data_IF_259466031493
#
_entry.id   IF_259466031493
#
_cell.length_a   1.000
_cell.length_b   1.000
_cell.length_c   1.000
_cell.angle_alpha   90.00
_cell.angle_beta   90.00
_cell.angle_gamma   90.00
#
_symmetry.space_group_name_H-M   'P 1'
#
loop_
_entity.id
_entity.type
_entity.pdbx_description
1 polymer ?
#
# COMPACT_ATOMS: atom_id res chain seq x y z
N UNK A 1 9.44 29.58 40.80
CA UNK A 1 9.54 27.88 40.35
C UNK A 1 8.54 28.49 39.02
N UNK A 2 8.57 28.50 38.16
CA UNK A 2 8.12 28.71 36.83
C UNK A 2 7.21 26.96 36.29
N UNK A 3 6.23 26.67 35.98
CA UNK A 3 5.98 25.35 35.77
C UNK A 3 5.89 25.40 33.98
N UNK A 4 6.85 24.91 33.40
CA UNK A 4 6.55 25.06 31.92
C UNK A 4 5.22 24.66 31.57
N UNK A 5 4.68 24.64 30.74
CA UNK A 5 3.30 23.78 30.72
C UNK A 5 3.33 22.92 30.07
N UNK A 6 3.20 21.68 30.31
CA UNK A 6 2.88 20.03 29.78
C UNK A 6 2.41 20.26 28.45
N UNK A 7 2.89 20.43 27.21
CA UNK A 7 2.16 20.24 26.12
C UNK A 7 1.57 18.75 26.46
N UNK A 8 -0.18 18.81 25.79
CA UNK A 8 -0.39 17.71 25.57
C UNK A 8 -0.10 16.69 24.89
N UNK A 9 0.69 15.36 25.11
CA UNK A 9 0.85 14.43 24.23
C UNK A 9 0.04 13.71 23.45
N UNK A 10 -0.04 14.26 21.99
CA UNK A 10 -0.98 13.17 21.49
C UNK A 10 -0.98 11.84 21.52
N UNK A 11 -2.50 10.76 21.52
CA UNK A 11 -2.47 9.61 21.41
C UNK A 11 -1.84 8.87 21.01
N UNK A 12 -0.88 7.98 20.96
CA UNK A 12 -0.53 7.11 20.11
C UNK A 12 -1.14 6.74 18.63
N UNK A 13 -0.84 6.63 17.33
CA UNK A 13 -1.71 6.88 16.12
C UNK A 13 -1.17 5.05 16.00
N UNK A 14 -2.68 4.63 15.78
CA UNK A 14 -2.57 2.96 14.87
C UNK A 14 -1.63 2.64 14.15
N UNK A 15 -0.56 1.67 14.71
CA UNK A 15 0.58 1.61 13.87
C UNK A 15 0.21 1.24 12.01
N UNK A 16 -1.67 0.85 12.22
CA UNK A 16 -1.83 0.51 10.92
C UNK A 16 -2.10 1.54 10.10
N UNK A 17 -2.39 2.37 10.43
CA UNK A 17 -2.37 4.22 9.79
C UNK A 17 -1.25 4.50 8.80
N UNK A 18 -0.27 3.78 9.92
CA UNK A 18 1.53 4.60 9.50
C UNK A 18 2.06 3.72 8.41
N UNK A 19 1.36 2.17 8.51
CA UNK A 19 2.32 1.15 7.24
C UNK A 19 1.30 1.56 6.55
N UNK A 20 1.85 1.51 5.08
CA UNK A 20 1.03 1.79 3.31
C UNK A 20 0.35 0.58 3.00
N UNK A 21 0.95 -0.67 3.76
CA UNK A 21 0.25 -1.91 3.22
C UNK A 21 -0.74 -1.98 3.28
N UNK A 22 -2.17 -1.77 4.31
CA UNK A 22 -2.78 -2.03 4.32
C UNK A 22 -3.87 -1.04 3.43
N UNK A 23 -3.28 0.10 2.97
CA UNK A 23 -4.27 1.03 1.66
C UNK A 23 -3.85 -0.01 0.12
N UNK A 24 -3.20 -0.33 0.56
CA UNK A 24 -2.16 -0.99 -1.07
C UNK A 24 -3.26 -2.62 -1.54
N UNK A 25 -3.39 -3.30 -0.45
CA UNK A 25 -4.79 -4.52 0.28
C UNK A 25 -5.68 -4.20 -0.39
N UNK A 26 -6.03 -2.42 0.25
CA UNK A 26 -7.60 -2.17 -0.40
C UNK A 26 -7.56 -2.16 -1.56
N UNK A 27 -7.38 -1.61 -2.36
CA UNK A 27 -7.18 -0.89 -3.62
C UNK A 27 -7.18 -2.01 -4.31
N UNK A 28 -5.95 -3.05 -4.39
CA UNK A 28 -5.94 -3.76 -5.22
C UNK A 28 -6.95 -4.73 -4.76
N UNK A 29 -7.85 -4.97 -3.76
CA UNK A 29 -8.95 -6.03 -3.88
C UNK A 29 -9.94 -5.22 -4.17
N UNK A 30 -10.42 -4.02 -4.05
CA UNK A 30 -11.18 -3.04 -5.04
C UNK A 30 -11.20 -3.03 -6.02
N UNK A 31 -9.98 -3.32 -7.55
CA UNK A 31 -9.94 -3.33 -8.62
C UNK A 31 -10.45 -5.24 -9.19
N UNK A 32 -9.78 -6.23 -8.02
CA UNK A 32 -9.91 -7.24 -8.45
C UNK A 32 -11.57 -7.69 -8.01
N UNK A 33 -12.28 -7.36 -7.07
CA UNK A 33 -13.57 -7.18 -7.22
C UNK A 33 -14.65 -6.30 -8.14
N UNK A 34 -14.07 -5.16 -8.54
CA UNK A 34 -14.54 -4.29 -9.85
C UNK A 34 -14.17 -5.29 -11.12
N UNK A 35 -13.18 -6.07 -11.15
CA UNK A 35 -12.74 -6.79 -12.28
C UNK A 35 -13.42 -8.17 -12.70
N UNK A 36 -14.51 -8.63 -11.44
CA UNK A 36 -14.99 -9.88 -11.46
C UNK A 36 -16.67 -9.41 -11.82
N UNK A 37 -16.43 -8.47 -11.05
CA UNK A 37 -18.48 -7.65 -11.71
C UNK A 37 -18.61 -7.52 -12.36
N UNK A 38 -17.79 -6.90 -13.39
CA UNK A 38 -17.48 -6.96 -14.84
C UNK A 38 -17.89 -8.17 -16.10
N UNK A 39 -17.47 -9.12 -15.27
CA UNK A 39 -17.81 -10.29 -16.22
C UNK A 39 -18.94 -10.83 -15.82
N UNK A 40 -19.50 -11.10 -14.49
CA UNK A 40 -20.37 -11.96 -14.22
C UNK A 40 -21.65 -11.20 -14.00
N UNK A 41 -21.60 -9.95 -14.10
CA UNK A 41 -23.14 -9.36 -14.23
C UNK A 41 -22.96 -8.45 -16.26
N UNK A 42 -24.23 -8.98 -16.41
CA UNK A 42 -24.50 -8.13 -17.94
C UNK A 42 -24.92 -6.75 -17.35
N UNK A 43 -25.09 -6.04 -18.03
CA UNK A 43 -25.09 -4.27 -17.46
C UNK A 43 -23.60 -3.38 -17.21
N UNK A 44 -22.58 -4.23 -17.08
CA UNK A 44 -21.27 -4.02 -16.34
C UNK A 44 -20.51 -4.44 -17.23
N UNK A 45 -20.91 -4.93 -18.40
CA UNK A 45 -19.65 -5.20 -19.35
C UNK A 45 -19.32 -4.51 -20.07
N UNK A 46 -20.02 -3.04 -20.13
CA UNK A 46 -19.04 -1.60 -20.39
C UNK A 46 -18.17 -1.07 -20.10
N UNK A 47 -17.76 -1.61 -18.86
CA UNK A 47 -16.85 -1.15 -17.80
C UNK A 47 -15.85 -2.25 -17.97
N UNK A 48 -15.85 -2.99 -18.35
CA UNK A 48 -14.40 -4.13 -18.39
C UNK A 48 -13.26 -3.67 -18.60
N UNK A 49 -13.18 -2.55 -19.74
CA UNK A 49 -11.63 -2.05 -19.79
C UNK A 49 -11.09 -0.93 -18.99
N UNK A 50 -11.71 -0.21 -18.24
CA UNK A 50 -11.85 0.47 -16.93
C UNK A 50 -11.50 -0.36 -15.75
N UNK A 51 -12.20 -1.44 -15.66
CA UNK A 51 -11.96 -2.66 -14.65
C UNK A 51 -10.61 -3.61 -14.61
N UNK A 52 -9.92 -3.66 -15.97
CA UNK A 52 -8.65 -4.46 -16.35
C UNK A 52 -7.92 -3.54 -16.26
N UNK A 53 -8.00 -2.04 -16.85
CA UNK A 53 -6.86 -1.31 -16.86
C UNK A 53 -6.61 -0.84 -15.31
N UNK A 54 -7.25 -0.80 -14.39
CA UNK A 54 -7.47 -0.55 -12.70
C UNK A 54 -6.72 -1.89 -12.36
N UNK A 55 -6.81 -2.84 -12.49
CA UNK A 55 -6.39 -4.15 -12.01
C UNK A 55 -4.97 -4.12 -12.46
N UNK A 56 -4.58 -3.95 -13.79
CA UNK A 56 -3.21 -3.73 -14.05
C UNK A 56 -2.11 -2.43 -13.11
N UNK A 57 -3.07 -1.33 -13.45
CA UNK A 57 -2.42 -0.45 -12.59
C UNK A 57 -2.27 -1.03 -11.08
N UNK A 58 -2.97 -1.77 -10.17
CA UNK A 58 -3.08 -2.14 -9.10
C UNK A 58 -1.93 -3.23 -8.93
N UNK A 59 -1.74 -4.28 -10.03
CA UNK A 59 -0.57 -4.91 -9.85
C UNK A 59 0.32 -4.09 -10.70
N UNK A 60 0.82 -3.31 -10.76
CA UNK A 60 2.03 -2.61 -11.18
C UNK A 60 2.27 -1.85 -10.02
N UNK A 61 1.42 -1.19 -9.39
CA UNK A 61 2.18 0.00 -8.59
C UNK A 61 1.92 -1.14 -6.68
N UNK A 62 1.71 -2.58 -6.97
CA UNK A 62 2.12 -3.31 -5.84
C UNK A 62 2.99 -4.12 -6.12
N UNK A 63 3.70 -4.83 -7.06
CA UNK A 63 4.49 -4.97 -7.98
C UNK A 63 6.35 -3.99 -7.25
N UNK A 64 5.99 -2.84 -7.30
CA UNK A 64 6.42 -1.51 -7.86
C UNK A 64 6.92 -1.85 -5.91
N UNK A 65 5.71 -1.76 -5.37
CA UNK A 65 6.18 -1.47 -3.68
C UNK A 65 6.93 -2.62 -3.28
N UNK A 66 6.50 -4.04 -4.04
CA UNK A 66 7.37 -4.91 -3.52
C UNK A 66 8.90 -5.14 -3.79
N UNK A 67 9.05 -4.47 -5.03
CA UNK A 67 9.89 -3.99 -5.30
C UNK A 67 11.14 -3.38 -4.26
N UNK A 68 10.24 -1.98 -4.07
CA UNK A 68 11.01 -1.11 -3.25
C UNK A 68 11.20 -1.69 -1.71
N UNK A 69 10.37 -2.66 -0.89
CA UNK A 69 10.34 -3.06 -0.10
C UNK A 69 11.21 -4.02 0.14
N UNK A 70 11.66 -5.10 -0.89
CA UNK A 70 12.62 -5.82 -1.02
C UNK A 70 14.29 -5.50 -1.30
N UNK A 71 14.38 -4.50 -2.15
CA UNK A 71 15.44 -3.56 -2.10
C UNK A 71 15.87 -2.77 -0.59
N UNK A 72 14.87 -2.47 0.35
CA UNK A 72 15.01 -1.72 1.25
C UNK A 72 15.71 -2.76 2.25
N UNK A 73 15.27 -3.71 2.29
CA UNK A 73 15.58 -5.32 3.21
C UNK A 73 16.60 -6.11 2.55
N UNK A 74 17.31 -5.69 1.47
CA UNK A 74 18.33 -6.32 0.72
C UNK A 74 19.49 -5.13 0.94
N UNK A 75 19.27 -3.48 0.85
CA UNK A 75 20.17 -3.21 1.44
C UNK A 75 20.38 -2.66 2.75
N UNK A 76 19.55 -3.04 3.41
CA UNK A 76 20.01 -3.57 4.89
C UNK A 76 21.13 -4.45 5.37
N UNK A 77 21.38 -5.20 4.18
CA UNK A 77 22.39 -6.78 4.25
C UNK A 77 23.30 -6.23 3.40
N UNK A 78 23.45 -5.19 2.50
CA UNK A 78 24.42 -4.69 1.83
C UNK A 78 25.48 -3.80 2.80
N UNK A 79 24.76 -3.14 3.55
CA UNK A 79 25.57 -2.11 4.27
C UNK A 79 26.93 -2.68 5.30
N UNK A 80 26.17 -3.99 5.69
CA UNK A 80 27.22 -4.59 6.37
C UNK A 80 28.30 -5.53 6.01
N UNK A 81 28.53 -5.55 4.67
CA UNK A 81 29.48 -6.12 3.64
C UNK A 81 30.74 -5.25 3.74
N UNK A 82 30.73 -3.56 3.90
CA UNK A 82 32.10 -2.60 3.73
C UNK A 82 33.02 -2.42 4.75
N UNK A 83 33.02 -3.52 6.14
CA UNK A 83 33.88 -3.19 6.52
C UNK A 83 34.75 -4.84 7.49
N UNK A 84 35.71 -5.21 6.09
CA UNK A 84 36.95 -5.75 6.74
C UNK A 84 37.68 -5.11 5.89
#
# INVERSE_FOLDING_TARGET
MTGEPETPQPPPLPAALLEPWPVILVIAAGWLVATVLTFTVADLHSFRPYAVAGLGVGVLGTSIFLWQRHAVRRGSRGAQSGLT
#
